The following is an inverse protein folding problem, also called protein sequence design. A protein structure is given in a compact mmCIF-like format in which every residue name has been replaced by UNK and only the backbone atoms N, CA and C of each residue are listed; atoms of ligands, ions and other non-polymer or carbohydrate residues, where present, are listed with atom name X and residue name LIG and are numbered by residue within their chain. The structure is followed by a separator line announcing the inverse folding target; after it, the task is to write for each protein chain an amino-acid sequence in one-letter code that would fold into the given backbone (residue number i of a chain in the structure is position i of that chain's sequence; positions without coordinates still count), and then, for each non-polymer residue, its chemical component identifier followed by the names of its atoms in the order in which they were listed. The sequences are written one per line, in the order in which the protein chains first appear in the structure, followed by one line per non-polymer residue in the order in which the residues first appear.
data_IF_353043119903
#
_entry.id   IF_353043119903
#
_cell.length_a   1.000
_cell.length_b   1.000
_cell.length_c   1.000
_cell.angle_alpha   90.00
_cell.angle_beta   90.00
_cell.angle_gamma   90.00
#
_symmetry.space_group_name_H-M   'P 1'
#
loop_
_entity.id
_entity.type
_entity.pdbx_description
1 polymer ?
#
# COMPACT_ATOMS: atom_id res chain seq x y z
N UNK A 1 3.04 -13.48 -9.01
CA UNK A 1 1.40 -12.85 -8.11
C UNK A 1 1.24 -11.35 -8.50
N UNK A 2 0.96 -10.74 -9.70
CA UNK A 2 1.00 -9.60 -9.81
C UNK A 2 0.66 -9.49 -11.39
N UNK A 3 0.59 -10.37 -12.05
CA UNK A 3 -0.11 -10.94 -13.29
C UNK A 3 -1.70 -10.39 -13.74
N UNK A 4 -2.01 -9.54 -12.50
CA UNK A 4 -3.81 -8.80 -12.75
C UNK A 4 -3.37 -7.26 -12.24
N UNK A 5 -2.15 -6.50 -12.44
CA UNK A 5 -1.73 -5.88 -12.22
C UNK A 5 -0.79 -4.78 -13.23
N UNK A 6 -0.89 -4.01 -14.02
CA UNK A 6 0.11 -3.22 -14.44
C UNK A 6 1.34 -2.98 -14.02
N UNK A 7 0.63 -2.48 -12.96
CA UNK A 7 2.37 -1.37 -11.57
C UNK A 7 1.02 -1.92 -9.99
N UNK A 8 2.41 -2.08 -9.35
CA UNK A 8 2.18 -2.78 -8.12
C UNK A 8 3.23 -2.47 -7.01
N UNK A 9 2.50 -2.03 -5.79
CA UNK A 9 3.11 -1.48 -4.76
C UNK A 9 2.89 -2.36 -3.95
N UNK A 10 4.00 -2.88 -3.54
CA UNK A 10 4.53 -4.25 -2.26
C UNK A 10 4.89 -2.83 -0.96
N UNK A 11 3.99 -3.81 0.16
CA UNK A 11 4.25 -2.96 1.37
C UNK A 11 3.54 -3.73 2.26
N UNK A 12 3.84 -2.89 3.67
CA UNK A 12 3.43 -3.42 5.02
C UNK A 12 2.22 -3.83 5.30
N UNK A 13 1.58 -4.77 6.12
CA UNK A 13 -0.11 -4.37 6.47
C UNK A 13 0.01 -4.73 8.08
N UNK A 14 -0.50 -6.16 8.71
CA UNK A 14 -0.21 -6.32 10.13
C UNK A 14 1.34 -7.67 10.05
N UNK A 15 2.40 -6.70 10.46
CA UNK A 15 3.27 -7.61 10.21
C UNK A 15 3.54 -7.92 11.49
N UNK A 16 2.31 -8.37 12.05
CA UNK A 16 2.43 -9.18 13.93
C UNK A 16 3.57 -8.73 14.40
N UNK A 17 4.58 -10.14 14.89
CA UNK A 17 5.77 -10.47 15.31
C UNK A 17 6.95 -10.47 14.92
N UNK A 18 6.64 -10.50 13.21
CA UNK A 18 7.57 -10.94 12.19
C UNK A 18 8.22 -10.00 11.49
N UNK A 19 9.18 -9.68 11.09
CA UNK A 19 10.38 -8.05 10.00
C UNK A 19 8.99 -7.99 8.78
N UNK A 20 8.56 -7.35 8.63
CA UNK A 20 7.85 -6.61 7.32
C UNK A 20 8.29 -6.79 6.39
N UNK A 21 9.84 -7.08 6.33
CA UNK A 21 11.06 -6.71 4.98
C UNK A 21 10.77 -8.64 4.55
N UNK A 22 10.91 -9.07 5.86
CA UNK A 22 11.06 -10.73 5.68
C UNK A 22 9.58 -11.12 4.96
N UNK A 23 8.62 -10.57 4.96
CA UNK A 23 7.38 -10.47 4.71
C UNK A 23 7.44 -10.23 3.20
N UNK A 24 7.67 -9.15 3.13
CA UNK A 24 7.84 -8.34 1.93
C UNK A 24 8.48 -9.07 0.29
N UNK A 25 10.07 -10.23 1.02
CA UNK A 25 11.12 -10.30 0.11
C UNK A 25 10.30 -11.68 -0.28
N UNK A 26 9.39 -12.36 1.05
CA UNK A 26 8.92 -13.88 0.37
C UNK A 26 7.73 -13.38 -0.96
N UNK A 27 6.56 -12.30 -0.54
CA UNK A 27 6.07 -11.51 -1.85
C UNK A 27 6.80 -11.97 -2.83
N UNK A 28 7.62 -10.80 -3.22
CA UNK A 28 8.78 -10.25 -3.70
C UNK A 28 9.13 -10.90 -4.77
N UNK A 29 9.74 -12.26 -4.38
CA UNK A 29 10.18 -13.64 -4.43
C UNK A 29 9.29 -14.34 -5.36
N UNK A 30 8.07 -14.17 -5.23
CA UNK A 30 6.95 -15.06 -5.97
C UNK A 30 6.12 -13.96 -7.02
N UNK A 31 7.10 -12.69 -7.30
CA UNK A 31 6.62 -12.00 -8.27
C UNK A 31 7.14 -11.87 -9.97
N UNK A 32 6.37 -11.78 -10.66
CA UNK A 32 7.35 -11.90 -11.66
C UNK A 32 8.71 -10.63 -12.34
N UNK A 33 8.61 -10.69 -12.83
CA UNK A 33 10.41 -9.47 -13.44
C UNK A 33 9.47 -8.02 -13.54
N UNK A 34 7.98 -7.89 -13.42
CA UNK A 34 6.71 -6.67 -13.70
C UNK A 34 7.87 -5.85 -13.34
N UNK A 35 6.77 -4.23 -13.31
CA UNK A 35 7.01 -2.91 -12.48
C UNK A 35 6.11 -3.32 -11.10
N UNK A 36 7.04 -3.34 -10.13
CA UNK A 36 6.74 -3.03 -8.82
C UNK A 36 8.11 -1.97 -8.14
N UNK A 37 7.04 -1.86 -6.78
CA UNK A 37 8.07 -0.84 -6.11
C UNK A 37 7.43 -1.58 -4.88
N UNK A 38 8.90 -1.45 -3.96
CA UNK A 38 8.75 -2.18 -2.58
C UNK A 38 8.92 -0.96 -1.58
N UNK A 39 7.57 -0.65 -0.78
CA UNK A 39 7.76 0.72 0.56
C UNK A 39 7.00 -0.05 1.39
N UNK A 40 7.99 -0.11 2.64
CA UNK A 40 7.27 -0.80 4.23
C UNK A 40 6.30 -0.29 4.61
N UNK A 41 5.84 1.21 4.41
CA UNK A 41 5.13 1.97 5.16
C UNK A 41 4.03 1.85 4.16
N UNK A 42 2.87 1.71 4.83
CA UNK A 42 1.42 1.74 4.04
C UNK A 42 1.39 2.74 3.43
N UNK A 43 1.31 4.30 4.67
CA UNK A 43 0.88 5.31 3.90
C UNK A 43 1.81 5.74 2.80
N UNK A 44 3.11 5.57 2.93
CA UNK A 44 4.17 6.15 2.09
C UNK A 44 3.74 5.24 0.34
N UNK A 45 3.39 4.13 0.55
CA UNK A 45 3.00 2.86 0.10
C UNK A 45 2.07 3.28 -0.97
N UNK A 46 0.68 3.83 -0.13
CA UNK A 46 -0.41 4.53 -1.00
C UNK A 46 -0.19 6.00 -1.96
N UNK A 47 0.54 6.66 -1.25
CA UNK A 47 1.28 7.86 -1.51
C UNK A 47 1.89 7.42 -3.12
N UNK A 48 3.04 6.67 -2.84
CA UNK A 48 3.38 6.04 -4.13
C UNK A 48 2.51 6.04 -5.54
N UNK A 49 1.21 4.93 -5.36
CA UNK A 49 0.92 4.58 -5.84
C UNK A 49 -0.12 5.70 -6.30
N UNK A 50 -0.98 6.65 -5.89
CA UNK A 50 -1.69 8.09 -6.18
C UNK A 50 -0.44 8.68 -7.12
N UNK A 51 0.63 9.21 -6.67
CA UNK A 51 1.79 9.71 -7.49
C UNK A 51 2.50 9.01 -8.82
N UNK A 52 1.89 7.74 -8.80
CA UNK A 52 2.52 7.07 -10.02
C UNK A 52 1.44 6.78 -11.01
N UNK A 53 -0.12 7.20 -10.53
CA UNK A 53 -1.67 6.60 -11.99
C UNK A 53 -1.43 8.21 -12.58
N UNK A 54 -2.42 7.81 -13.44
CA UNK A 54 -3.02 8.93 -13.93
C UNK A 54 -4.20 9.22 -14.11
N UNK A 55 -4.91 10.27 -14.88
CA UNK A 55 -6.42 10.47 -14.85
C UNK A 55 -6.94 8.72 -15.80
N UNK A 56 -7.85 8.41 -15.27
CA UNK A 56 -8.75 7.13 -15.52
C UNK A 56 -8.10 5.58 -15.07
N UNK A 57 -7.04 5.74 -14.15
CA UNK A 57 -6.21 4.82 -13.53
C UNK A 57 -6.95 3.86 -12.48
N UNK A 58 -7.39 3.05 -12.03
CA UNK A 58 -7.61 2.74 -11.05
C UNK A 58 -6.58 2.48 -10.37
N UNK A 59 -6.67 2.42 -8.98
CA UNK A 59 -5.70 2.03 -7.53
C UNK A 59 -7.06 1.32 -6.74
N UNK A 60 -6.05 0.12 -6.56
CA UNK A 60 -6.58 -1.13 -6.11
C UNK A 60 -6.29 -1.00 -4.87
N UNK A 61 -6.56 -1.16 -3.14
CA UNK A 61 -5.41 -0.75 -1.93
C UNK A 61 -6.09 -2.16 -1.14
N UNK A 62 -5.36 -3.34 -1.27
CA UNK A 62 -5.85 -4.33 -0.79
C UNK A 62 -5.13 -4.65 0.63
N UNK A 63 -5.80 -6.00 1.20
CA UNK A 63 -5.34 -6.31 2.55
C UNK A 63 -6.37 -6.33 3.42
N UNK A 64 -6.18 -4.82 4.36
CA UNK A 64 -7.22 -4.57 5.44
C UNK A 64 -8.34 -4.86 5.57
N UNK A 65 -8.77 -4.34 4.25
CA UNK A 65 -10.47 -4.50 4.32
C UNK A 65 -11.17 -3.17 4.88
N UNK A 66 -11.85 -3.84 5.69
CA UNK A 66 -12.46 -2.40 6.92
C UNK A 66 -12.05 -2.37 8.00
N UNK A 67 -10.69 -3.15 8.01
CA UNK A 67 -9.79 -3.21 9.73
C UNK A 67 -9.52 -1.81 9.37
N UNK A 68 -9.42 -0.96 10.94
CA UNK A 68 -8.98 0.43 11.14
C UNK A 68 -7.82 0.76 11.85
N UNK A 69 -6.97 -0.15 12.19
CA UNK A 69 -5.96 -0.57 12.56
C UNK A 69 -4.36 -1.57 12.50
N UNK A 70 -3.40 -0.78 12.47
CA UNK A 70 -2.29 -1.62 12.16
C UNK A 70 -1.78 -2.25 13.29
N UNK A 71 -1.35 -3.61 13.34
CA UNK A 71 -0.67 -4.70 14.06
C UNK A 71 0.90 -4.82 13.95
N UNK A 72 1.81 -4.15 15.09
CA UNK A 72 2.78 -4.06 15.21
C UNK A 72 3.60 -4.45 16.26
N UNK A 73 4.09 -5.86 17.00
CA UNK A 73 4.67 -6.21 17.61
C UNK A 73 3.38 -6.46 19.01
N UNK A 74 2.55 -6.51 18.71
CA UNK A 74 1.02 -6.96 19.58
C UNK A 74 0.54 -5.44 19.93
N UNK A 75 1.10 -4.40 19.20
CA UNK A 75 0.22 -3.59 19.59
C UNK A 75 -0.35 -2.80 18.31
N UNK A 76 -1.55 -1.69 18.76
CA UNK A 76 -2.19 -1.62 17.32
C UNK A 76 -2.18 -0.01 17.66
N UNK A 77 -1.91 0.44 16.11
CA UNK A 77 -1.86 1.78 15.70
C UNK A 77 -3.46 2.00 15.11
N UNK A 78 -3.78 3.49 14.85
CA UNK A 78 -5.24 3.69 13.97
C UNK A 78 -4.32 3.72 12.64
N UNK A 79 -5.21 3.13 11.63
CA UNK A 79 -4.94 3.07 10.09
C UNK A 79 -5.30 2.48 9.69
N UNK A 80 -6.16 3.76 9.23
CA UNK A 80 -7.59 3.69 8.06
C UNK A 80 -7.43 3.75 6.19
N UNK A 81 -7.15 2.56 5.83
CA UNK A 81 -6.52 2.94 4.23
C UNK A 81 -7.58 3.81 3.15
N UNK A 82 -8.74 3.88 3.85
CA UNK A 82 -9.55 4.83 3.14
C UNK A 82 -9.63 6.18 3.66
N UNK A 83 -9.43 6.79 5.03
CA UNK A 83 -9.08 7.78 5.66
C UNK A 83 -7.50 8.31 5.14
N UNK A 84 -6.94 7.81 5.12
CA UNK A 84 -5.36 7.96 4.59
C UNK A 84 -5.19 8.49 2.96
N UNK A 85 -6.30 7.25 1.94
CA UNK A 85 -6.35 7.47 0.89
C UNK A 85 -6.91 8.85 0.49
N UNK A 86 -8.15 9.25 1.08
CA UNK A 86 -8.79 10.55 1.15
C UNK A 86 -7.94 11.87 1.49
N UNK A 87 -7.04 11.80 2.45
CA UNK A 87 -6.66 12.95 2.94
C UNK A 87 -5.40 13.00 2.07
N UNK A 88 -4.47 11.86 1.14
CA UNK A 88 -3.67 12.24 0.09
C UNK A 88 -4.28 12.94 -0.88
N UNK A 89 -5.12 12.10 -0.86
CA UNK A 89 -5.58 12.60 -2.35
C UNK A 89 -6.10 14.12 -2.53
N UNK A 90 -6.41 14.81 -1.24
CA UNK A 90 -6.88 15.95 -1.13
C UNK A 90 -5.32 16.96 -1.02
N UNK A 91 -4.31 16.41 -0.21
CA UNK A 91 -2.88 16.75 -0.05
C UNK A 91 -2.78 17.03 -1.67
N UNK A 92 -2.73 15.90 -2.49
CA UNK A 92 -1.34 15.73 -3.99
C UNK A 92 -2.61 16.39 -4.75
N UNK A 93 -3.86 16.71 -4.75
CA UNK A 93 -4.51 16.80 -6.41
C UNK A 93 -5.66 18.40 -5.46
N UNK A 94 -5.25 19.06 -4.87
CA UNK A 94 -6.25 20.31 -4.37
C UNK A 94 -6.28 20.94 -5.05
N UNK A 95 -5.65 21.16 -6.18
CA UNK A 95 -5.58 22.24 -7.41
C UNK A 95 -6.72 21.52 -8.47
N UNK A 96 -6.92 20.59 -8.74
CA UNK A 96 -7.26 19.82 -9.79
C UNK A 96 -8.99 19.36 -9.51
N UNK A 97 -9.68 19.51 -8.57
CA UNK A 97 -11.03 19.33 -7.99
C UNK A 97 -11.87 20.54 -8.46
#
# INVERSE_FOLDING_TARGET
ADVGADFSVVTSDNPRGESPMSIIDEIVSGMSTGNHIVEEDRKEAIKIALMNSQPEDVIVVAGKGHETTQEIAGEFFDFDDKEISKSLIFELFEDEV
#
